data_IF_079190401302
#
_entry.id   IF_079190401302
#
_cell.length_a   1.000
_cell.length_b   1.000
_cell.length_c   1.000
_cell.angle_alpha   90.00
_cell.angle_beta   90.00
_cell.angle_gamma   90.00
#
_symmetry.space_group_name_H-M   'P 1'
#
loop_
_entity.id
_entity.type
_entity.pdbx_description
1 polymer ?
#
# COMPACT_ATOMS: atom_id res chain seq x y z
N UNK A 1 3.97 -4.24 -11.39
CA UNK A 1 4.12 -3.15 -11.18
C UNK A 1 3.53 -1.75 -10.51
N UNK A 2 4.09 -1.13 -10.29
CA UNK A 2 3.63 0.30 -9.34
C UNK A 2 2.80 1.13 -10.05
N UNK A 3 2.01 1.61 -9.39
CA UNK A 3 1.22 2.50 -10.18
C UNK A 3 0.57 4.13 -9.29
N UNK A 4 0.58 5.23 -9.40
CA UNK A 4 0.49 5.71 -8.36
C UNK A 4 -1.13 6.33 -9.08
N UNK A 5 -1.98 7.11 -7.96
CA UNK A 5 -2.92 7.57 -8.32
C UNK A 5 -3.31 9.46 -8.64
N UNK A 6 -4.06 9.53 -9.66
CA UNK A 6 -4.47 10.97 -9.61
C UNK A 6 -4.38 11.61 -8.44
N UNK A 7 -5.29 10.95 -7.38
CA UNK A 7 -5.60 11.55 -5.82
C UNK A 7 -5.46 10.15 -4.98
N UNK A 8 -5.67 10.63 -3.52
CA UNK A 8 -5.88 9.04 -2.79
C UNK A 8 -7.34 8.89 -2.69
N UNK A 9 -7.30 7.32 -2.55
CA UNK A 9 -8.53 6.81 -2.82
C UNK A 9 -8.91 5.83 -1.65
N UNK A 10 -9.98 5.30 -1.57
CA UNK A 10 -10.15 4.26 -0.11
C UNK A 10 -9.79 2.87 -0.72
N UNK A 11 -9.24 2.32 0.49
CA UNK A 11 -9.01 0.97 0.45
C UNK A 11 -9.79 -0.03 -1.04
N UNK A 12 -11.35 -0.02 -0.59
CA UNK A 12 -12.38 -0.33 -1.22
C UNK A 12 -12.56 0.53 -2.79
N UNK A 13 -12.65 1.74 -2.85
CA UNK A 13 -12.39 2.35 -4.26
C UNK A 13 -11.39 1.55 -4.98
N UNK A 14 -10.30 1.66 -4.84
CA UNK A 14 -9.26 0.64 -4.92
C UNK A 14 -9.35 -0.42 -6.11
N UNK A 15 -9.88 -1.44 -4.22
CA UNK A 15 -10.35 -2.65 -5.26
C UNK A 15 -11.36 -2.53 -6.23
N UNK A 16 -12.26 -1.70 -5.93
CA UNK A 16 -13.37 -1.78 -7.09
C UNK A 16 -12.91 -1.38 -8.12
N UNK A 17 -11.93 -0.87 -8.96
CA UNK A 17 -11.94 -0.28 -10.25
C UNK A 17 -10.77 -1.28 -10.94
N UNK A 18 -10.04 -1.83 -9.65
CA UNK A 18 -8.50 -2.85 -9.91
C UNK A 18 -9.62 -4.36 -10.57
N UNK A 19 -10.56 -4.24 -10.10
CA UNK A 19 -11.39 -5.12 -10.57
C UNK A 19 -12.18 -5.56 -11.77
N UNK A 20 -12.32 -4.16 -12.17
CA UNK A 20 -12.56 -3.59 -14.20
C UNK A 20 -12.13 -4.12 -15.14
N UNK A 21 -10.84 -4.42 -14.81
CA UNK A 21 -9.39 -4.27 -15.07
C UNK A 21 -8.80 -6.03 -15.23
N UNK A 22 -9.21 -6.57 -14.18
CA UNK A 22 -9.03 -7.80 -13.70
C UNK A 22 -7.63 -7.49 -13.04
N UNK A 23 -7.14 -6.90 -12.45
CA UNK A 23 -6.03 -6.27 -11.82
C UNK A 23 -5.71 -7.08 -10.57
N UNK A 24 -5.08 -7.45 -9.94
CA UNK A 24 -5.03 -7.64 -8.79
C UNK A 24 -4.07 -6.96 -8.10
N UNK A 25 -4.51 -6.44 -7.01
CA UNK A 25 -3.70 -5.56 -5.86
C UNK A 25 -3.11 -6.27 -5.32
N UNK A 26 -1.69 -6.26 -5.03
CA UNK A 26 -0.72 -7.13 -4.35
C UNK A 26 0.07 -6.23 -2.96
N UNK A 27 -0.26 -4.72 -3.38
CA UNK A 27 0.40 -3.63 -2.06
C UNK A 27 -0.37 -2.30 -2.14
N UNK A 28 -0.83 -1.86 -1.27
CA UNK A 28 -1.24 -0.54 -1.10
C UNK A 28 -0.31 0.49 -0.53
N UNK A 29 0.35 1.23 -0.65
CA UNK A 29 0.79 2.73 -0.20
C UNK A 29 -0.15 3.75 0.30
N UNK A 30 -0.17 4.11 1.81
CA UNK A 30 -0.87 4.59 2.05
C UNK A 30 -0.62 5.92 2.45
N UNK A 31 -1.37 7.38 2.15
CA UNK A 31 -1.12 8.73 2.36
C UNK A 31 -1.31 8.56 3.83
N UNK A 32 0.24 9.15 3.99
CA UNK A 32 0.66 9.12 5.80
C UNK A 32 0.80 10.96 6.14
N UNK A 33 0.76 12.13 5.26
CA UNK A 33 0.99 12.98 5.18
C UNK A 33 0.82 14.19 4.13
N UNK A 34 0.44 15.23 4.07
CA UNK A 34 -0.06 16.31 3.28
C UNK A 34 0.92 16.28 1.73
N UNK A 35 2.32 16.68 2.17
CA UNK A 35 3.41 17.35 1.09
C UNK A 35 3.75 15.90 1.17
N UNK A 36 3.81 14.84 0.02
CA UNK A 36 4.96 13.88 -0.82
C UNK A 36 6.22 13.94 -1.07
N UNK A 37 7.03 14.55 -0.63
CA UNK A 37 8.16 15.21 -0.43
C UNK A 37 8.77 13.90 -1.45
N UNK A 38 9.70 14.18 -2.28
CA UNK A 38 10.62 12.86 -3.10
C UNK A 38 10.96 12.47 -2.68
N UNK A 39 11.53 12.17 -1.47
CA UNK A 39 12.69 11.24 -0.91
C UNK A 39 11.97 10.35 0.55
N UNK A 40 10.55 10.43 0.41
CA UNK A 40 9.42 9.44 1.08
C UNK A 40 9.25 8.28 0.98
N UNK A 41 8.97 7.56 1.99
CA UNK A 41 9.64 6.06 1.94
C UNK A 41 8.14 5.78 2.58
N UNK A 42 7.04 4.90 1.42
CA UNK A 42 5.67 4.39 1.21
C UNK A 42 5.71 3.72 2.33
N UNK A 43 5.16 4.08 3.67
CA UNK A 43 4.01 2.74 4.41
C UNK A 43 2.53 2.42 3.83
N UNK A 44 2.97 0.82 4.17
CA UNK A 44 1.66 0.52 3.58
C UNK A 44 1.21 -0.94 4.03
N UNK A 45 0.16 -1.73 3.34
CA UNK A 45 -0.36 -2.79 3.87
C UNK A 45 -0.36 -3.59 2.52
N UNK A 46 0.13 -5.16 2.56
CA UNK A 46 -0.27 -5.92 1.86
C UNK A 46 -1.77 -5.97 1.26
N UNK A 47 -2.00 -5.95 -0.38
CA UNK A 47 -3.23 -5.56 -1.09
C UNK A 47 -3.94 -7.14 -1.07
N UNK A 48 -5.21 -7.43 -0.80
CA UNK A 48 -6.49 -8.61 -0.93
C UNK A 48 -5.74 -9.52 -1.73
N UNK A 49 -4.97 -9.06 -2.83
CA UNK A 49 -4.72 -10.41 -3.64
C UNK A 49 -2.99 -10.79 -3.22
N UNK A 50 -2.44 -10.28 -1.95
CA UNK A 50 -1.42 -11.19 -2.15
C UNK A 50 -1.35 -12.40 -1.38
N UNK A 51 -0.48 -12.90 -1.79
CA UNK A 51 -0.61 -14.49 -1.48
C UNK A 51 0.47 -14.60 0.13
N UNK A 52 0.77 -13.09 0.24
CA UNK A 52 1.39 -12.71 1.99
C UNK A 52 0.27 -12.67 3.02
N UNK A 53 -0.96 -12.03 2.54
CA UNK A 53 -2.26 -12.33 3.56
C UNK A 53 -2.66 -13.71 3.53
N UNK A 54 -2.80 -14.28 2.46
CA UNK A 54 -3.72 -15.89 2.36
C UNK A 54 -3.24 -16.59 3.55
N UNK A 55 -1.84 -16.20 4.08
CA UNK A 55 -1.15 -16.89 5.11
C UNK A 55 -2.05 -16.17 6.26
N UNK A 56 -1.69 -15.34 6.27
CA UNK A 56 -2.18 -14.40 8.35
C UNK A 56 -3.69 -14.20 8.41
N UNK A 57 -4.83 -14.00 6.53
CA UNK A 57 -5.99 -14.26 7.00
C UNK A 57 -7.11 -15.36 7.50
N UNK A 58 -6.32 -16.39 7.79
CA UNK A 58 -6.81 -17.72 8.24
C UNK A 58 -6.92 -17.42 10.17
N UNK A 59 -6.21 -16.17 10.62
CA UNK A 59 -6.18 -16.05 11.91
C UNK A 59 -7.03 -14.96 12.41
N UNK A 60 -7.30 -14.13 11.65
CA UNK A 60 -8.38 -12.76 12.50
C UNK A 60 -9.85 -12.39 11.80
N UNK A 61 -10.72 -12.05 12.28
CA UNK A 61 -11.83 -11.72 12.21
C UNK A 61 -11.74 -10.36 11.90
N UNK A 62 -10.38 -9.50 12.07
CA UNK A 62 -10.08 -8.07 11.00
C UNK A 62 -9.76 -7.51 10.10
N UNK A 63 -10.83 -6.37 9.67
CA UNK A 63 -9.73 -6.08 8.12
C UNK A 63 -8.90 -5.47 8.13
N UNK A 64 -8.41 -5.79 7.05
CA UNK A 64 -6.93 -5.28 6.31
C UNK A 64 -6.20 -3.83 7.12
N UNK A 65 -7.75 -2.79 6.67
CA UNK A 65 -7.23 -1.62 7.67
C UNK A 65 -6.65 -2.00 8.92
N UNK A 66 -7.65 -2.54 10.03
CA UNK A 66 -7.47 -2.74 11.28
C UNK A 66 -6.34 -3.35 11.52
N UNK A 67 -5.95 -4.41 10.85
CA UNK A 67 -4.75 -5.03 11.02
C UNK A 67 -3.50 -3.91 10.67
N UNK A 68 -3.67 -3.33 9.34
CA UNK A 68 -2.37 -2.32 9.78
C UNK A 68 -2.53 -1.55 10.89
N UNK A 69 -3.69 -0.39 10.73
CA UNK A 69 -3.81 0.14 12.07
C UNK A 69 -3.26 -0.59 13.45
N UNK A 70 -3.50 -1.66 13.56
CA UNK A 70 -2.97 -2.28 14.78
C UNK A 70 -1.47 -2.58 14.58
N UNK A 71 -0.83 -3.07 13.54
CA UNK A 71 0.58 -3.05 13.51
C UNK A 71 0.90 -2.09 13.40
N UNK A 72 0.80 -0.33 12.71
CA UNK A 72 1.39 0.61 13.01
C UNK A 72 1.37 1.33 14.39
N UNK A 73 0.37 0.44 14.97
CA UNK A 73 0.31 0.96 17.17
C UNK A 73 1.41 -0.06 17.30
N UNK A 74 1.45 -1.21 17.13
CA UNK A 74 2.10 -1.92 17.63
C UNK A 74 4.06 -2.00 17.56
N UNK A 75 3.91 -1.28 16.15
CA UNK A 75 5.29 -0.75 16.07
C UNK A 75 5.67 0.35 16.84
N UNK A 76 4.80 1.11 17.01
CA UNK A 76 5.01 2.77 17.27
C UNK A 76 5.27 2.75 19.17
N UNK A 77 4.79 1.28 19.75
CA UNK A 77 5.55 0.62 21.42
C UNK A 77 6.35 0.77 21.23
N UNK A 78 7.33 -0.04 19.98
CA UNK A 78 8.48 -0.56 20.10
C UNK A 78 9.90 0.27 19.36
N UNK A 79 10.12 1.53 19.52
CA UNK A 79 10.79 2.78 18.88
C UNK A 79 12.29 1.92 18.15
N UNK A 80 12.83 0.94 18.83
CA UNK A 80 13.59 0.36 18.24
C UNK A 80 13.34 -0.54 16.98
N UNK A 81 11.88 -1.16 16.93
CA UNK A 81 11.74 -1.86 16.23
C UNK A 81 11.38 -1.35 14.78
N UNK A 82 10.97 0.05 15.00
CA UNK A 82 10.89 1.14 13.83
C UNK A 82 12.05 1.12 12.96
N UNK A 83 13.18 1.63 13.91
CA UNK A 83 14.56 1.54 13.62
C UNK A 83 15.00 0.05 12.74
N UNK A 84 15.23 -0.71 13.71
CA UNK A 84 15.56 -2.23 13.01
C UNK A 84 14.55 -2.73 11.97
N UNK A 85 13.66 -2.92 12.13
CA UNK A 85 12.29 -3.76 10.93
C UNK A 85 12.57 -2.89 9.06
N UNK A 86 12.43 -1.16 9.52
CA UNK A 86 12.70 0.02 8.54
C UNK A 86 14.24 0.18 8.21
N UNK A 87 15.13 -0.31 8.70
CA UNK A 87 16.49 -0.37 8.28
C UNK A 87 16.83 1.85 8.74
N UNK A 88 15.51 2.54 9.73
CA UNK A 88 15.64 3.76 9.76
C UNK A 88 15.11 4.63 10.57
N UNK A 89 15.90 5.22 11.69
CA UNK A 89 15.43 5.75 12.71
C UNK A 89 14.57 6.95 12.58
N UNK A 90 14.51 7.52 11.63
CA UNK A 90 13.77 8.93 11.41
C UNK A 90 11.98 8.92 10.61
N UNK A 91 11.42 7.28 10.88
CA UNK A 91 10.01 6.83 10.61
C UNK A 91 9.35 7.78 12.01
N UNK A 92 8.61 9.14 11.23
CA UNK A 92 8.37 9.36 12.69
C UNK A 92 6.69 8.96 12.30
N UNK A 93 6.11 7.43 12.72
CA UNK A 93 5.13 6.82 12.92
C UNK A 93 4.07 7.29 13.96
N UNK A 94 4.84 8.16 15.35
CA UNK A 94 3.09 9.16 15.54
C UNK A 94 2.89 9.81 14.86
N UNK A 95 3.40 11.02 13.88
CA UNK A 95 2.70 11.75 13.45
C UNK A 95 1.95 11.24 11.97
N UNK A 96 2.06 10.23 11.75
CA UNK A 96 1.98 8.97 10.47
C UNK A 96 0.53 8.37 10.91
N UNK A 97 0.32 7.94 12.10
CA UNK A 97 -0.35 7.33 12.77
C UNK A 97 -1.73 8.37 12.96
N UNK A 98 -1.42 9.61 13.41
CA UNK A 98 -2.26 10.78 13.95
C UNK A 98 -2.97 11.39 12.51
N UNK A 99 -2.13 11.82 11.12
CA UNK A 99 -2.77 11.93 10.41
C UNK A 99 -3.58 10.37 9.86
N UNK A 100 -3.52 9.30 10.06
CA UNK A 100 -4.26 8.23 9.45
C UNK A 100 -5.57 8.64 10.38
N UNK A 101 -5.58 8.41 11.63
CA UNK A 101 -6.53 8.80 12.79
C UNK A 101 -7.72 10.19 11.88
N UNK A 102 -7.30 11.26 12.09
CA UNK A 102 -7.75 12.52 11.48
C UNK A 102 -8.33 12.31 9.71
N UNK A 103 -7.76 11.60 8.88
CA UNK A 103 -7.89 11.72 7.90
C UNK A 103 -8.71 10.34 6.90
N UNK A 104 -8.54 9.34 7.66
CA UNK A 104 -8.74 8.05 7.38
C UNK A 104 -7.62 7.28 6.70
N UNK A 105 -7.87 6.15 6.06
CA UNK A 105 -6.52 5.36 5.75
C UNK A 105 -7.41 5.85 3.85
N UNK A 106 -6.17 6.09 3.57
CA UNK A 106 -6.71 5.99 1.91
C UNK A 106 -4.89 5.83 1.16
N UNK A 107 -5.19 4.83 -0.18
CA UNK A 107 -4.02 4.54 -0.78
C UNK A 107 -3.84 5.44 -2.05
N UNK A 108 -2.58 5.91 -1.84
CA UNK A 108 -2.05 6.86 -3.28
C UNK A 108 -1.23 6.08 -4.20
N UNK A 109 -1.11 4.92 -4.14
CA UNK A 109 -0.55 4.23 -5.12
C UNK A 109 -0.43 2.86 -4.81
N UNK A 110 -0.06 1.73 -5.46
CA UNK A 110 -0.29 0.29 -5.61
C UNK A 110 0.52 -0.91 -6.58
N UNK A 111 0.95 -1.43 -5.85
CA UNK A 111 1.44 -2.75 -6.40
C UNK A 111 0.53 -3.50 -7.11
N UNK A 112 0.58 -3.81 -8.84
CA UNK A 112 -0.54 -4.57 -9.27
C UNK A 112 0.16 -5.48 -10.38
N UNK A 113 -0.60 -6.36 -10.65
CA UNK A 113 -0.61 -7.75 -11.22
C UNK A 113 -1.64 -7.67 -12.57
N UNK A 114 -1.68 -8.34 -13.53
CA UNK A 114 -2.89 -8.48 -14.45
C UNK A 114 -2.22 -9.22 -16.03
N UNK A 115 -3.25 -9.23 -16.67
CA UNK A 115 -2.66 -9.41 -18.16
C UNK A 115 -2.17 -7.94 -18.76
N UNK A 116 -1.27 -8.40 -19.65
CA UNK A 116 -0.70 -7.43 -20.36
C UNK A 116 -1.35 -6.45 -21.15
N UNK A 117 -2.72 -6.96 -21.40
CA UNK A 117 -3.57 -5.40 -22.08
C UNK A 117 -4.71 -4.97 -21.13
N UNK A 118 -4.83 -5.68 -20.18
CA UNK A 118 -5.67 -4.77 -19.26
C UNK A 118 -5.07 -4.16 -18.30
N UNK A 119 -3.59 -4.31 -18.01
CA UNK A 119 -2.56 -3.06 -17.59
C UNK A 119 -2.59 -2.16 -18.79
N UNK A 120 -2.61 -2.61 -19.63
CA UNK A 120 -2.32 -1.87 -20.84
C UNK A 120 -3.56 -0.18 -20.54
N UNK A 121 -4.89 -0.51 -20.74
CA UNK A 121 -5.68 0.47 -20.43
C UNK A 121 -6.01 0.37 -19.10
N UNK A 122 -5.64 -0.09 -17.64
CA UNK A 122 -5.50 0.38 -16.64
C UNK A 122 -4.58 1.45 -16.47
N UNK A 123 -3.07 1.51 -17.24
CA UNK A 123 -2.54 2.80 -16.61
C UNK A 123 -2.96 4.05 -17.29
N UNK A 124 -4.15 3.59 -18.69
CA UNK A 124 -4.24 4.93 -19.37
C UNK A 124 -5.66 5.51 -18.78
N UNK A 125 -6.13 5.31 -17.53
CA UNK A 125 -7.17 5.71 -17.21
C UNK A 125 -6.45 7.21 -16.35
N UNK A 126 -8.06 7.80 -16.37
CA UNK A 126 -7.18 9.66 -15.95
C UNK A 126 -7.22 9.70 -14.27
N UNK A 127 -7.72 8.01 -13.69
CA UNK A 127 -7.19 7.84 -11.88
C UNK A 127 -5.66 7.72 -11.89
N UNK A 128 -4.91 6.91 -13.10
CA UNK A 128 -3.61 6.91 -12.72
C UNK A 128 -2.73 7.99 -13.29
N UNK A 129 -1.90 8.46 -12.67
CA UNK A 129 -0.97 9.88 -12.76
C UNK A 129 0.61 9.30 -13.28
N UNK A 130 0.98 7.76 -12.72
CA UNK A 130 2.39 7.30 -13.25
C UNK A 130 2.50 5.81 -12.67
N UNK A 131 2.78 5.34 -13.84
CA UNK A 131 2.90 3.60 -13.90
C UNK A 131 4.48 3.77 -13.85
N UNK A 132 5.25 2.74 -13.19
CA UNK A 132 6.24 2.56 -12.94
C UNK A 132 6.55 0.74 -13.18
N UNK A 133 7.10 0.54 -14.39
CA UNK A 133 7.47 -1.07 -14.07
C UNK A 133 9.08 -1.33 -13.35
N UNK A 134 8.42 -1.71 -11.68
CA UNK A 134 10.03 -2.29 -10.98
C UNK A 134 10.36 -3.34 -11.65
N UNK A 135 12.18 -3.30 -11.41
CA UNK A 135 13.24 -4.43 -11.46
C UNK A 135 12.05 -5.81 -10.91
N UNK A 136 12.06 -6.66 -11.84
CA UNK A 136 11.93 -8.16 -11.29
C UNK A 136 13.09 -8.69 -10.65
N UNK A 137 13.18 -8.62 -9.63
CA UNK A 137 14.69 -9.71 -9.13
C UNK A 137 13.18 -10.73 -9.40
N UNK A 138 13.99 -11.62 -10.60
CA UNK A 138 13.76 -12.84 -10.30
C UNK A 138 14.77 -13.57 -9.50
N UNK A 139 13.60 -14.00 -7.76
CA UNK A 139 14.38 -14.57 -7.07
C UNK A 139 13.95 -15.63 -7.40
N UNK A 140 15.13 -16.16 -8.03
CA UNK A 140 15.42 -17.37 -8.53
C UNK A 140 15.49 -18.59 -6.98
N UNK A 141 14.53 -18.88 -6.01
CA UNK A 141 15.22 -19.93 -5.28
C UNK A 141 14.93 -21.49 -6.04
#
# INVERSE_FOLDING_TARGET
MYVSYDRAYTPKDVYSFAKKYDMKVLWNAIKTEDSLSGNQRPIGFPGKDSEFLKELQHTSKKTEVDQFKDALAYVNQHPTWATTISGRPDLDLSNRIRYIDQNGVTVYGSVVTGPSKEIEKFVKTKRIKTAKVSEVELWNW
#
